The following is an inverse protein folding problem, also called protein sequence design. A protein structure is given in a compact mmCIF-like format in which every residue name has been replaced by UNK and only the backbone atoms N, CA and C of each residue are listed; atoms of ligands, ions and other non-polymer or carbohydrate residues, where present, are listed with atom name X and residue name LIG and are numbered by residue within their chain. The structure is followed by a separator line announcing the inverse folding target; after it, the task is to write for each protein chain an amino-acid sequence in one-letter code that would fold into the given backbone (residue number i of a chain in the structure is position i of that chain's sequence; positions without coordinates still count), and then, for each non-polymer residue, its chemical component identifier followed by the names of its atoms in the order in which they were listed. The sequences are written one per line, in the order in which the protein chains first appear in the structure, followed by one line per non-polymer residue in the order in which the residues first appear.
data_IF_261466033245
#
_entry.id   IF_261466033245
#
_cell.length_a   1.000
_cell.length_b   1.000
_cell.length_c   1.000
_cell.angle_alpha   90.00
_cell.angle_beta   90.00
_cell.angle_gamma   90.00
#
_symmetry.space_group_name_H-M   'P 1'
#
loop_
_entity.id
_entity.type
_entity.pdbx_description
1 polymer ?
#
# COMPACT_ATOMS: atom_id res chain seq x y z
N UNK A 1 -61.51 -5.66 -27.83
CA UNK A 1 -60.20 -4.79 -27.61
C UNK A 1 -59.64 -5.74 -27.39
N UNK A 2 -58.39 -5.95 -28.94
CA UNK A 2 -57.25 -6.68 -28.69
C UNK A 2 -55.79 -6.07 -28.08
N UNK A 3 -55.44 -6.09 -27.35
CA UNK A 3 -53.85 -5.46 -26.96
C UNK A 3 -53.06 -5.80 -27.91
N UNK A 4 -52.44 -4.87 -28.62
CA UNK A 4 -51.41 -5.09 -29.35
C UNK A 4 -50.12 -5.61 -28.31
N UNK A 5 -50.21 -6.25 -28.33
CA UNK A 5 -48.18 -6.65 -27.94
C UNK A 5 -47.08 -5.95 -28.41
N UNK A 6 -46.52 -5.06 -27.73
CA UNK A 6 -45.12 -4.25 -28.52
C UNK A 6 -44.34 -5.25 -28.45
N UNK A 7 -43.67 -5.79 -29.57
CA UNK A 7 -42.56 -6.58 -29.69
C UNK A 7 -41.42 -5.93 -29.54
N UNK A 8 -40.59 -5.96 -28.96
CA UNK A 8 -39.39 -5.45 -28.55
C UNK A 8 -38.55 -5.29 -30.23
N UNK A 9 -38.24 -4.17 -30.71
CA UNK A 9 -37.51 -3.86 -31.93
C UNK A 9 -36.30 -5.04 -31.82
N UNK A 10 -35.79 -5.86 -32.79
CA UNK A 10 -34.31 -6.50 -32.40
C UNK A 10 -33.03 -5.70 -33.17
N UNK A 11 -33.36 -4.49 -33.69
CA UNK A 11 -32.65 -2.78 -34.07
C UNK A 11 -31.94 -2.49 -32.71
N UNK A 12 -33.22 -2.48 -31.96
CA UNK A 12 -32.49 -1.93 -30.84
C UNK A 12 -31.49 -2.63 -30.12
N UNK A 13 -31.36 -3.63 -29.94
CA UNK A 13 -29.70 -4.44 -29.50
C UNK A 13 -28.31 -4.08 -30.62
N UNK A 14 -28.88 -3.72 -31.48
CA UNK A 14 -27.41 -3.73 -32.60
C UNK A 14 -27.02 -2.27 -32.07
N UNK A 15 -27.96 -1.21 -31.93
CA UNK A 15 -27.44 0.09 -32.05
C UNK A 15 -26.29 -0.07 -30.26
N UNK A 16 -26.95 -0.30 -29.13
CA UNK A 16 -26.43 -0.33 -27.83
C UNK A 16 -25.08 -1.62 -28.08
N UNK A 17 -24.91 -2.11 -29.18
CA UNK A 17 -23.53 -3.11 -29.08
C UNK A 17 -22.95 -2.17 -29.97
N UNK A 18 -22.92 -1.05 -30.85
CA UNK A 18 -22.64 -0.52 -31.46
C UNK A 18 -21.65 0.54 -30.29
N UNK A 19 -22.47 0.62 -29.64
CA UNK A 19 -21.95 1.87 -28.63
C UNK A 19 -20.84 1.64 -27.25
N UNK A 20 -21.14 -0.03 -27.39
CA UNK A 20 -20.38 -0.61 -26.18
C UNK A 20 -18.77 -0.37 -26.90
N UNK A 21 -19.30 -1.12 -28.12
CA UNK A 21 -17.51 -0.84 -28.83
C UNK A 21 -17.01 0.02 -28.94
N UNK A 22 -18.04 0.90 -29.60
CA UNK A 22 -16.71 2.32 -29.57
C UNK A 22 -16.62 3.16 -28.50
N UNK A 23 -17.64 2.70 -27.17
CA UNK A 23 -16.74 2.71 -25.48
C UNK A 23 -15.42 2.40 -25.14
N UNK A 24 -15.64 0.93 -25.56
CA UNK A 24 -14.43 0.15 -25.31
C UNK A 24 -13.09 0.41 -26.14
N UNK A 25 -13.46 0.65 -27.58
CA UNK A 25 -12.32 1.17 -28.27
C UNK A 25 -11.80 2.97 -27.79
N UNK A 26 -12.36 3.54 -27.13
CA UNK A 26 -11.95 4.82 -26.82
C UNK A 26 -11.23 4.61 -25.34
N UNK A 27 -12.23 4.02 -24.61
CA UNK A 27 -11.57 3.48 -23.15
C UNK A 27 -9.81 2.94 -23.95
N UNK A 28 -9.42 1.99 -24.42
CA UNK A 28 -8.56 0.97 -24.87
C UNK A 28 -7.64 2.46 -25.39
N UNK A 29 -7.83 3.33 -26.12
CA UNK A 29 -6.94 4.77 -26.90
C UNK A 29 -6.62 5.27 -26.10
N UNK A 30 -7.86 5.66 -24.90
CA UNK A 30 -7.19 6.71 -23.76
C UNK A 30 -6.14 6.37 -22.69
N UNK A 31 -6.58 4.40 -22.63
CA UNK A 31 -5.23 3.95 -21.71
C UNK A 31 -4.40 3.80 -22.59
N UNK A 32 -3.73 3.72 -23.73
CA UNK A 32 -3.00 3.57 -24.62
C UNK A 32 -1.84 4.80 -24.39
N UNK A 33 -2.82 6.71 -24.42
CA UNK A 33 -2.09 7.07 -24.77
C UNK A 33 -1.84 7.68 -23.24
N UNK A 34 -2.54 6.82 -22.50
CA UNK A 34 -1.70 7.77 -20.93
C UNK A 34 -0.65 6.87 -20.19
N UNK A 35 -0.42 5.32 -20.96
CA UNK A 35 0.42 4.67 -20.32
C UNK A 35 1.36 4.12 -21.50
N UNK A 36 1.11 4.27 -22.52
CA UNK A 36 2.19 3.61 -23.73
C UNK A 36 3.85 3.51 -23.36
N UNK A 37 4.18 4.52 -22.24
CA UNK A 37 5.49 4.67 -21.63
C UNK A 37 5.75 3.62 -20.32
N UNK A 38 4.76 3.07 -20.12
CA UNK A 38 4.81 2.18 -18.90
C UNK A 38 4.43 0.65 -19.63
N UNK A 39 4.99 -0.40 -18.90
CA UNK A 39 5.24 -1.89 -19.35
C UNK A 39 3.80 -2.56 -18.49
N UNK A 40 3.42 -3.52 -20.08
CA UNK A 40 1.87 -3.96 -20.29
C UNK A 40 2.08 -5.46 -19.13
N UNK A 41 2.97 -5.88 -19.07
CA UNK A 41 3.14 -7.22 -18.60
C UNK A 41 3.80 -7.00 -17.30
N UNK A 42 3.89 -8.19 -16.37
CA UNK A 42 4.23 -8.36 -14.75
C UNK A 42 5.81 -8.34 -15.06
N UNK A 43 6.41 -9.35 -16.16
CA UNK A 43 7.72 -9.56 -16.23
C UNK A 43 8.61 -8.29 -16.17
N UNK A 44 8.12 -7.40 -17.21
CA UNK A 44 8.58 -6.18 -17.67
C UNK A 44 8.29 -5.38 -16.13
N UNK A 45 7.27 -5.06 -15.80
CA UNK A 45 6.76 -4.11 -14.59
C UNK A 45 7.28 -4.69 -13.43
N UNK A 46 8.23 -5.95 -13.37
CA UNK A 46 8.54 -6.23 -12.01
C UNK A 46 10.23 -5.21 -11.80
N UNK A 47 10.83 -5.10 -12.66
CA UNK A 47 11.87 -4.65 -12.48
C UNK A 47 11.83 -2.97 -12.55
N UNK A 48 10.93 -2.79 -13.33
CA UNK A 48 10.82 -0.85 -13.23
C UNK A 48 10.07 -0.59 -11.45
N UNK A 49 9.15 -1.51 -10.91
CA UNK A 49 8.93 -1.50 -9.62
C UNK A 49 9.97 -1.53 -8.75
N UNK A 50 10.53 -2.45 -8.94
CA UNK A 50 12.10 -2.32 -8.20
C UNK A 50 12.84 -1.13 -8.20
N UNK A 51 12.72 -0.53 -9.37
CA UNK A 51 13.69 0.79 -9.49
C UNK A 51 12.82 2.10 -9.25
N UNK A 52 11.54 1.86 -9.00
CA UNK A 52 10.77 2.92 -8.27
C UNK A 52 10.66 2.79 -6.94
N UNK A 53 10.54 1.48 -6.44
CA UNK A 53 11.21 1.35 -5.04
C UNK A 53 12.49 2.14 -4.38
N UNK A 54 13.27 2.01 -5.08
CA UNK A 54 15.06 2.74 -4.65
C UNK A 54 14.83 3.99 -4.77
N UNK A 55 14.07 4.59 -6.16
CA UNK A 55 14.25 6.02 -5.81
C UNK A 55 13.52 6.95 -5.13
N UNK A 56 12.60 6.31 -4.46
CA UNK A 56 11.42 6.30 -3.55
C UNK A 56 11.90 6.72 -2.25
N UNK A 57 13.02 5.04 -2.09
CA UNK A 57 14.18 5.24 -0.95
C UNK A 57 15.06 6.67 -0.57
N UNK A 58 15.49 6.93 -1.56
CA UNK A 58 16.62 7.74 -1.94
C UNK A 58 15.79 9.37 -1.79
N UNK A 59 14.64 9.16 -1.77
CA UNK A 59 13.68 11.23 -2.20
C UNK A 59 13.40 10.51 -0.33
N UNK A 60 12.47 9.45 0.03
CA UNK A 60 12.35 9.54 1.56
C UNK A 60 13.34 9.99 2.13
N UNK A 61 14.56 9.46 2.11
CA UNK A 61 15.78 9.81 2.25
C UNK A 61 16.26 11.23 2.41
N UNK A 62 16.48 11.21 1.68
CA UNK A 62 16.54 13.22 1.48
C UNK A 62 15.58 14.22 1.87
N UNK A 63 13.93 13.52 2.34
CA UNK A 63 13.39 13.95 2.55
C UNK A 63 12.35 14.79 1.66
N UNK A 64 12.73 14.33 0.47
CA UNK A 64 11.80 14.82 -0.46
C UNK A 64 10.48 14.29 -0.96
N UNK A 65 9.67 15.13 -0.43
CA UNK A 65 8.10 15.10 -0.46
C UNK A 65 7.69 14.98 -1.81
N UNK A 66 7.87 16.07 -2.60
CA UNK A 66 7.46 16.14 -4.14
C UNK A 66 8.25 14.69 -4.82
N UNK A 67 9.24 14.35 -4.74
CA UNK A 67 9.78 13.27 -5.45
C UNK A 67 9.16 11.67 -5.19
N UNK A 68 8.70 12.29 -3.76
CA UNK A 68 8.25 10.86 -2.84
C UNK A 68 6.89 10.20 -3.62
N UNK A 69 5.94 11.76 -3.74
CA UNK A 69 4.65 11.54 -4.33
C UNK A 69 4.54 11.50 -5.66
N UNK A 70 5.23 12.01 -6.37
CA UNK A 70 5.14 11.38 -7.63
C UNK A 70 5.83 10.21 -7.82
N UNK A 71 6.55 9.12 -7.20
CA UNK A 71 7.59 8.31 -7.23
C UNK A 71 5.77 7.35 -6.88
N UNK A 72 5.23 7.14 -6.11
CA UNK A 72 3.73 6.57 -5.73
C UNK A 72 2.88 7.14 -6.97
N UNK A 73 2.48 8.13 -7.45
CA UNK A 73 2.08 8.34 -8.65
C UNK A 73 2.25 7.06 -9.75
N UNK A 74 3.50 7.34 -10.28
CA UNK A 74 3.91 6.65 -10.93
C UNK A 74 3.69 4.77 -10.77
N UNK A 75 3.89 4.42 -9.41
CA UNK A 75 3.59 3.27 -9.32
C UNK A 75 2.02 2.74 -9.40
N UNK A 76 1.22 3.80 -9.03
CA UNK A 76 0.41 3.57 -9.03
C UNK A 76 -0.44 3.47 -10.81
N UNK A 77 0.04 4.00 -11.50
CA UNK A 77 -0.12 4.33 -13.14
C UNK A 77 0.42 2.98 -13.34
N UNK A 78 1.62 2.18 -13.20
CA UNK A 78 1.91 1.28 -13.31
C UNK A 78 0.97 0.05 -12.63
N UNK A 79 0.25 0.06 -12.10
CA UNK A 79 -0.66 -1.21 -11.31
C UNK A 79 -1.96 -0.65 -12.50
N UNK A 80 -2.24 0.38 -12.37
CA UNK A 80 -3.44 0.95 -13.13
C UNK A 80 -3.26 0.12 -14.88
N UNK A 81 -1.87 0.26 -15.36
CA UNK A 81 -1.67 -0.28 -16.88
C UNK A 81 -1.77 -1.78 -16.48
N UNK A 82 -1.17 -2.50 -15.77
CA UNK A 82 -1.12 -4.07 -15.33
C UNK A 82 -2.23 -4.42 -15.34
N UNK A 83 -3.18 -3.82 -14.99
CA UNK A 83 -5.27 -3.89 -15.19
C UNK A 83 -6.12 -3.28 -16.09
N UNK A 84 -5.53 -3.26 -17.12
CA UNK A 84 -6.68 -2.56 -18.28
C UNK A 84 -6.87 -1.47 -17.62
N UNK A 85 -6.32 -0.39 -16.76
CA UNK A 85 -6.96 0.86 -16.93
C UNK A 85 -7.83 0.97 -15.91
N UNK A 86 -8.34 -0.61 -14.68
CA UNK A 86 -9.03 -0.61 -13.39
C UNK A 86 -8.20 -0.68 -11.96
N UNK A 87 -8.53 -0.14 -11.10
CA UNK A 87 -7.64 -0.35 -9.96
C UNK A 87 -7.01 -1.73 -9.93
N UNK A 88 -6.11 -1.52 -9.64
CA UNK A 88 -5.06 -3.44 -9.68
C UNK A 88 -4.30 -2.92 -8.01
N UNK A 89 -4.74 -2.20 -7.52
CA UNK A 89 -4.14 -2.47 -5.89
C UNK A 89 -5.22 -2.46 -4.49
N UNK A 90 -4.96 -3.64 -3.80
CA UNK A 90 -5.90 -3.52 -2.59
C UNK A 90 -7.54 -4.38 -3.30
N UNK A 91 -7.19 -4.99 -4.25
CA UNK A 91 -8.47 -5.90 -5.69
C UNK A 91 -7.87 -7.36 -5.27
N UNK A 92 -7.23 -7.89 -4.07
CA UNK A 92 -7.33 -9.46 -3.77
C UNK A 92 -5.99 -9.69 -4.13
N UNK A 93 -5.31 -10.86 -4.24
CA UNK A 93 -4.01 -11.12 -4.06
C UNK A 93 -3.27 -11.82 -5.32
N UNK A 94 -4.50 -11.64 -6.78
CA UNK A 94 -3.79 -11.49 -7.74
C UNK A 94 -3.83 -10.54 -8.48
N UNK A 95 -4.50 -9.57 -7.87
CA UNK A 95 -4.29 -7.81 -8.51
C UNK A 95 -3.05 -7.49 -8.95
N UNK A 96 -2.64 -6.69 -9.54
CA UNK A 96 -1.25 -6.46 -10.50
C UNK A 96 -0.84 -5.81 -9.31
N UNK A 97 -0.82 -4.99 -8.20
CA UNK A 97 -0.73 -4.31 -7.48
C UNK A 97 0.20 -5.22 -6.21
N UNK A 98 -0.67 -5.88 -6.16
CA UNK A 98 -0.61 -6.96 -4.72
C UNK A 98 0.24 -8.20 -5.16
N UNK A 99 0.18 -8.21 -6.78
CA UNK A 99 1.30 -9.15 -7.17
C UNK A 99 2.79 -8.42 -6.84
N UNK A 100 2.99 -7.16 -7.54
CA UNK A 100 4.09 -6.47 -7.52
C UNK A 100 4.65 -6.31 -5.90
N UNK A 101 3.87 -5.59 -5.11
CA UNK A 101 4.03 -5.53 -3.67
C UNK A 101 4.62 -7.41 -2.87
N UNK A 102 4.22 -8.29 -3.52
CA UNK A 102 4.38 -9.75 -2.72
C UNK A 102 5.66 -9.72 -3.60
N UNK A 103 6.03 -9.73 -4.84
CA UNK A 103 7.40 -10.07 -5.57
C UNK A 103 8.62 -8.55 -5.09
N UNK A 104 8.06 -8.08 -4.35
CA UNK A 104 9.15 -6.86 -3.76
C UNK A 104 9.35 -7.16 -2.34
N UNK A 105 9.11 -7.96 -2.01
CA UNK A 105 8.82 -7.52 -0.41
C UNK A 105 10.32 -8.09 0.33
N UNK A 106 10.31 -7.28 1.35
CA UNK A 106 11.88 -7.47 2.07
C UNK A 106 11.40 -9.23 2.69
N UNK A 107 13.01 -9.45 2.59
CA UNK A 107 12.99 -10.79 3.44
C UNK A 107 12.76 -10.39 5.00
N UNK A 108 12.22 -11.27 5.54
CA UNK A 108 11.96 -11.66 6.96
C UNK A 108 13.08 -11.25 7.60
N UNK A 109 13.05 -10.48 8.98
CA UNK A 109 14.07 -9.71 9.97
C UNK A 109 14.57 -8.68 9.28
N UNK A 110 15.00 -8.15 7.79
CA UNK A 110 15.61 -7.38 7.04
C UNK A 110 14.87 -5.90 7.11
N UNK A 111 15.11 -5.10 7.17
CA UNK A 111 14.77 -3.21 7.36
C UNK A 111 14.42 -3.18 5.75
N UNK A 112 13.00 -3.10 5.53
CA UNK A 112 12.80 -2.67 3.98
C UNK A 112 13.16 -1.45 3.52
N UNK A 113 13.10 -1.42 2.61
CA UNK A 113 13.21 0.23 1.92
C UNK A 113 12.27 1.32 2.02
N UNK A 114 12.03 2.25 2.11
CA UNK A 114 11.08 3.18 1.77
C UNK A 114 10.01 3.15 0.94
N UNK A 115 8.92 2.39 0.89
CA UNK A 115 8.02 1.65 -0.15
C UNK A 115 7.87 0.63 -0.30
N UNK A 116 8.43 -0.24 0.48
CA UNK A 116 8.98 -1.78 -0.05
C UNK A 116 8.27 -2.46 1.44
N UNK A 117 6.87 -3.59 0.81
CA UNK A 117 6.39 -3.89 2.33
C UNK A 117 7.42 -4.77 3.02
N UNK A 118 7.40 -5.19 4.19
CA UNK A 118 8.43 -5.82 4.80
C UNK A 118 8.03 -5.81 6.39
N UNK A 119 8.53 -6.89 7.27
CA UNK A 119 7.98 -7.66 8.32
C UNK A 119 9.64 -8.21 9.15
N UNK A 120 9.98 -6.86 10.67
CA UNK A 120 11.19 -7.18 10.87
C UNK A 120 11.13 -6.89 12.58
N UNK A 121 11.73 -6.82 13.49
CA UNK A 121 11.78 -6.69 14.47
C UNK A 121 13.26 -5.84 14.79
N UNK A 122 12.70 -4.44 15.60
CA UNK A 122 13.42 -3.47 16.64
C UNK A 122 13.19 -3.98 18.31
N UNK A 123 14.10 -3.15 18.75
CA UNK A 123 14.42 -3.08 20.09
C UNK A 123 13.48 -1.71 20.63
N UNK A 124 12.68 -1.10 20.99
CA UNK A 124 12.01 -0.04 21.41
C UNK A 124 11.61 0.12 23.15
N UNK A 125 12.39 0.99 23.84
CA UNK A 125 11.81 0.83 25.12
C UNK A 125 11.67 -0.18 25.56
N UNK A 126 13.09 -1.01 26.11
CA UNK A 126 13.42 -2.43 26.29
C UNK A 126 12.37 -3.48 25.85
N UNK A 127 10.74 -3.00 24.91
CA UNK A 127 10.79 -4.48 23.88
C UNK A 127 11.13 -4.31 22.91
N UNK A 128 10.53 -6.08 22.79
CA UNK A 128 11.30 -6.45 21.26
C UNK A 128 9.87 -6.48 20.59
N UNK A 129 9.41 -5.78 19.52
CA UNK A 129 8.39 -6.03 18.47
C UNK A 129 8.84 -6.00 17.20
N UNK A 130 7.70 -6.49 16.77
CA UNK A 130 8.09 -6.74 15.19
C UNK A 130 7.12 -5.64 14.48
N UNK A 131 7.56 -5.30 13.39
CA UNK A 131 6.98 -3.90 12.94
C UNK A 131 6.18 -4.79 11.11
N UNK A 132 5.37 -4.81 11.45
CA UNK A 132 5.06 -5.02 9.67
C UNK A 132 4.61 -3.49 9.03
N UNK A 133 5.69 -3.50 7.95
CA UNK A 133 5.25 -2.10 7.29
C UNK A 133 5.16 -2.31 5.99
N UNK A 134 3.98 -1.06 5.69
CA UNK A 134 3.30 -0.96 4.49
C UNK A 134 3.99 -0.58 3.68
N UNK A 135 3.67 -1.19 2.34
CA UNK A 135 4.45 -0.50 0.57
C UNK A 135 3.85 0.64 0.43
N UNK A 136 4.10 0.85 -1.12
CA UNK A 136 3.89 2.26 -1.95
C UNK A 136 1.97 2.26 -2.05
N UNK A 137 1.76 1.36 -2.19
CA UNK A 137 0.06 0.44 -2.01
C UNK A 137 -0.55 0.20 -0.84
N UNK A 138 0.05 0.45 0.21
CA UNK A 138 -0.74 0.67 1.93
C UNK A 138 -1.95 1.58 1.78
N UNK A 139 -2.92 1.76 2.63
CA UNK A 139 -3.82 2.42 2.70
C UNK A 139 -3.41 3.81 2.85
N UNK A 140 -3.85 4.69 2.26
CA UNK A 140 -3.60 5.97 2.47
C UNK A 140 -1.79 6.51 1.69
N UNK A 141 -1.49 5.87 1.47
CA UNK A 141 -0.03 6.00 1.42
C UNK A 141 0.04 7.35 0.11
N UNK A 142 -0.86 7.29 -1.00
CA UNK A 142 -0.91 8.11 -1.29
C UNK A 142 -1.60 9.55 -0.90
N UNK A 143 -1.68 9.75 0.57
CA UNK A 143 -1.81 10.85 1.09
C UNK A 143 -1.11 11.30 2.21
N UNK A 144 -0.80 10.35 2.28
CA UNK A 144 0.12 10.58 3.79
C UNK A 144 1.88 10.42 3.61
N UNK A 145 3.01 11.26 3.81
CA UNK A 145 4.36 11.69 3.63
C UNK A 145 4.95 10.10 4.26
N UNK A 146 4.19 9.88 5.64
CA UNK A 146 4.98 8.54 5.63
C UNK A 146 4.41 7.39 5.46
N UNK A 147 4.93 6.17 5.52
CA UNK A 147 4.23 4.51 5.23
C UNK A 147 3.73 4.44 7.21
N UNK A 148 2.37 3.71 6.39
CA UNK A 148 1.84 3.04 7.89
C UNK A 148 2.74 1.76 8.33
N UNK A 149 2.18 1.66 9.60
CA UNK A 149 3.24 0.49 10.03
C UNK A 149 2.19 -0.16 11.26
N UNK A 150 2.02 -1.60 11.52
CA UNK A 150 1.64 -2.16 12.38
C UNK A 150 2.56 -3.05 13.32
N UNK A 151 2.68 -2.94 14.67
CA UNK A 151 3.60 -3.45 15.94
C UNK A 151 3.12 -4.41 16.59
N UNK A 152 3.53 -5.76 16.66
CA UNK A 152 3.20 -6.59 17.00
C UNK A 152 3.98 -7.22 17.94
N UNK A 153 3.49 -7.76 19.34
CA UNK A 153 3.73 -8.53 20.17
C UNK A 153 5.03 -9.33 20.02
N UNK A 154 6.18 -9.52 20.29
CA UNK A 154 7.23 -10.78 20.41
C UNK A 154 6.91 -11.17 21.30
N UNK A 155 6.77 -10.73 22.73
CA UNK A 155 6.87 -11.59 24.05
C UNK A 155 5.19 -11.66 24.93
N UNK A 156 4.65 -12.40 24.40
CA UNK A 156 2.97 -12.27 24.96
C UNK A 156 2.72 -12.01 26.36
N UNK A 157 4.09 -12.06 26.84
CA UNK A 157 3.66 -12.28 28.54
C UNK A 157 4.26 -11.07 29.30
N UNK A 158 5.23 -10.16 28.56
CA UNK A 158 5.40 -8.59 28.85
C UNK A 158 4.40 -7.23 28.73
N UNK A 159 4.60 -6.37 28.82
CA UNK A 159 3.54 -5.32 28.92
C UNK A 159 3.89 -4.77 27.20
N UNK A 160 2.81 -4.37 27.15
CA UNK A 160 3.15 -3.97 25.33
C UNK A 160 1.86 -2.37 25.09
N UNK A 161 2.16 -1.89 23.50
CA UNK A 161 1.72 -1.05 23.25
C UNK A 161 -0.36 -1.23 23.89
N UNK A 162 -0.56 -2.11 23.69
CA UNK A 162 -2.13 -2.58 23.46
C UNK A 162 -2.31 -3.92 24.70
N UNK A 163 -3.57 -3.91 24.99
CA UNK A 163 -4.59 -5.06 25.32
C UNK A 163 -4.30 -6.42 24.66
N UNK A 164 -4.26 -6.13 23.26
CA UNK A 164 -4.22 -7.46 22.11
C UNK A 164 -3.05 -8.30 21.89
N UNK A 165 -1.69 -7.34 22.21
CA UNK A 165 -0.53 -7.59 21.21
C UNK A 165 -0.37 -6.70 20.13
N UNK A 166 -0.91 -6.22 19.52
CA UNK A 166 -1.36 -5.38 18.48
C UNK A 166 -1.63 -3.84 18.88
N UNK A 167 -0.57 -3.25 17.77
CA UNK A 167 -0.79 -1.59 17.28
C UNK A 167 -0.66 -1.13 16.13
N UNK A 168 -1.70 -0.61 15.73
CA UNK A 168 -1.67 -0.24 14.37
C UNK A 168 -1.26 1.56 14.04
N UNK A 169 -0.54 2.06 13.35
CA UNK A 169 -0.04 3.55 13.10
C UNK A 169 -0.21 3.83 11.92
N UNK A 170 -1.12 4.68 11.41
CA UNK A 170 -1.62 4.97 10.39
C UNK A 170 -1.84 6.56 10.16
N UNK A 171 -1.92 7.09 8.67
CA UNK A 171 -1.96 8.87 9.08
C UNK A 171 -1.18 9.42 9.74
N UNK A 172 -0.07 9.29 9.93
CA UNK A 172 1.06 10.12 10.49
C UNK A 172 1.78 11.63 9.72
N UNK A 173 0.75 12.50 10.07
CA UNK A 173 1.03 13.94 9.22
C UNK A 173 2.27 14.48 10.35
N UNK A 174 3.02 14.14 9.31
CA UNK A 174 4.94 15.20 9.80
C UNK A 174 5.30 15.53 8.55
N UNK A 175 6.12 16.47 8.37
CA UNK A 175 7.40 16.35 7.30
C UNK A 175 8.16 15.51 7.14
N UNK A 176 8.61 15.58 6.11
CA UNK A 176 9.66 14.46 5.75
C UNK A 176 11.21 15.31 6.43
N UNK A 177 11.47 14.55 7.63
CA UNK A 177 13.14 14.55 7.85
C UNK A 177 13.80 13.89 7.34
N UNK A 178 15.17 14.56 7.01
CA UNK A 178 16.26 13.73 5.88
C UNK A 178 16.92 12.73 6.72
N UNK A 179 17.33 11.53 6.25
CA UNK A 179 18.33 10.56 7.25
C UNK A 179 17.59 9.42 7.44
N UNK A 180 15.69 9.46 8.25
CA UNK A 180 15.13 8.38 8.56
C UNK A 180 15.00 7.39 7.68
N UNK A 181 15.68 6.12 8.23
CA UNK A 181 15.11 5.23 8.03
C UNK A 181 14.24 4.69 8.65
N UNK A 182 13.29 3.58 8.01
CA UNK A 182 11.63 2.55 8.33
C UNK A 182 12.10 2.33 10.09
N UNK A 183 13.38 1.41 10.24
CA UNK A 183 13.56 1.52 11.64
C UNK A 183 13.35 2.31 12.47
N UNK A 184 14.20 3.22 12.38
CA UNK A 184 14.32 4.42 13.30
C UNK A 184 13.09 5.14 13.34
N UNK A 185 12.60 5.38 12.00
CA UNK A 185 11.12 6.32 12.13
C UNK A 185 10.18 5.17 12.94
N UNK A 186 10.17 4.45 12.75
CA UNK A 186 8.98 3.06 13.96
C UNK A 186 9.47 3.15 15.30
N UNK A 187 10.74 3.12 15.67
CA UNK A 187 10.98 3.25 16.70
C UNK A 187 10.88 4.94 17.73
N UNK A 188 10.68 6.37 16.63
CA UNK A 188 10.68 7.13 16.95
C UNK A 188 8.85 7.26 17.18
N UNK A 189 8.02 6.71 16.61
CA UNK A 189 7.00 7.12 16.39
C UNK A 189 6.14 6.01 17.72
N UNK A 190 6.87 4.97 17.99
CA UNK A 190 6.41 4.28 19.17
C UNK A 190 6.85 4.84 19.97
N UNK A 191 7.69 5.65 20.29
CA UNK A 191 8.29 6.09 21.69
C UNK A 191 7.27 7.63 21.47
N UNK A 192 7.18 8.44 20.86
CA UNK A 192 5.70 9.52 21.01
C UNK A 192 4.66 8.89 21.58
N UNK A 193 4.75 7.82 21.16
CA UNK A 193 2.92 6.87 21.22
C UNK A 193 3.38 6.56 22.81
N UNK A 194 4.16 6.08 23.38
CA UNK A 194 4.43 5.26 24.45
C UNK A 194 4.35 6.92 25.92
N UNK A 195 5.01 7.97 25.23
CA UNK A 195 5.24 9.06 26.03
C UNK A 195 4.03 9.93 25.75
N UNK A 196 3.20 10.25 24.55
CA UNK A 196 1.98 11.03 24.60
C UNK A 196 1.05 10.55 25.68
N UNK A 197 0.22 8.70 24.82
CA UNK A 197 -0.67 7.88 24.62
C UNK A 197 -0.50 7.44 25.55
N UNK A 198 0.34 7.03 26.10
CA UNK A 198 -0.20 6.16 27.14
C UNK A 198 1.11 6.25 28.79
N UNK A 199 1.07 7.54 28.77
CA UNK A 199 2.32 8.67 29.80
C UNK A 199 2.87 7.59 30.19
N UNK A 200 3.67 6.84 29.43
CA UNK A 200 5.11 5.81 30.12
C UNK A 200 4.33 4.60 30.25
N UNK A 201 3.25 4.55 29.97
CA UNK A 201 3.16 3.27 31.20
C UNK A 201 2.15 2.08 29.94
N UNK A 202 3.81 0.81 29.76
CA UNK A 202 2.87 -0.07 28.92
C UNK A 202 1.92 -0.89 29.63
N UNK A 203 0.98 -1.84 28.45
CA UNK A 203 -0.32 -1.79 29.12
C UNK A 203 0.08 -3.64 29.15
N UNK A 204 -0.50 -4.60 30.25
CA UNK A 204 -0.85 -6.03 30.18
C UNK A 204 -1.18 -6.61 29.06
N UNK A 205 -0.74 -7.63 28.27
CA UNK A 205 -1.38 -8.00 27.00
C UNK A 205 -2.83 -9.02 28.08
N UNK A 206 -3.97 -8.75 27.72
CA UNK A 206 -4.68 -9.90 27.79
C UNK A 206 -4.60 -11.58 28.00
N UNK A 207 -4.88 -12.07 28.95
CA UNK A 207 -4.98 -13.36 28.59
C UNK A 207 -5.45 -14.40 27.00
N UNK A 208 -6.50 -13.77 26.70
CA UNK A 208 -7.08 -14.55 25.90
C UNK A 208 -6.22 -13.99 24.56
N UNK A 209 -5.59 -13.11 24.36
CA UNK A 209 -4.74 -12.93 22.85
C UNK A 209 -3.17 -13.01 23.54
N UNK A 210 -2.86 -14.00 24.63
CA UNK A 210 -1.57 -14.80 24.81
C UNK A 210 -1.34 -15.86 23.69
N UNK A 211 -0.47 -15.52 22.72
CA UNK A 211 -0.29 -16.85 21.94
C UNK A 211 0.51 -17.98 23.56
N UNK A 212 -0.88 -19.32 23.18
CA UNK A 212 0.12 -20.28 23.70
C UNK A 212 0.83 -20.95 23.62
#
# INVERSE_FOLDING_TARGET
MKRQSFSADPDQFGFDSLLIEAETVNRQAALEKRFAHLPGTMDEALPVYRDIIKRHHAAMLAGNTETTLQLREEAHDLALRLNNGEPGILAGPDAPGCMLERLTVADNGIVPLWGQTGSFIIEVQGMNVRIDMDGIFGIGSQYSPWMNFSVHAVHWNKPFLSETGYRSFMGLQAQLAPGLTPDIFASQVIDAHVQKELKGRLKAIEPRYRKK
#
